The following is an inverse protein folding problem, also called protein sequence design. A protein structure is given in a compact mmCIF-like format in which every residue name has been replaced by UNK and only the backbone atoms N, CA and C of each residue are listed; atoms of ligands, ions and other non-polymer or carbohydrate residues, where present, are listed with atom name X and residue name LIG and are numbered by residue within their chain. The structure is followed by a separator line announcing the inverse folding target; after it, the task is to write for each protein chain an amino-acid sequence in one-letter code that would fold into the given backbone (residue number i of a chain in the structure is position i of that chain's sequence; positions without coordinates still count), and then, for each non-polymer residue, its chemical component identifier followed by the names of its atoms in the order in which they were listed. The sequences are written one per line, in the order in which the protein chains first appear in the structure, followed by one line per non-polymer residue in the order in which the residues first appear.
data_IF_442417439966
#
_entry.id   IF_442417439966
#
_cell.length_a   1.000
_cell.length_b   1.000
_cell.length_c   1.000
_cell.angle_alpha   90.00
_cell.angle_beta   90.00
_cell.angle_gamma   90.00
#
_symmetry.space_group_name_H-M   'P 1'
#
loop_
_entity.id
_entity.type
_entity.pdbx_description
1 polymer ?
#
# COMPACT_ATOMS: atom_id res chain seq x y z
N UNK A 1 -30.53 42.06 -36.13
CA UNK A 1 -29.66 42.90 -35.10
C UNK A 1 -28.94 40.85 -34.87
N UNK A 2 -27.72 40.73 -36.05
CA UNK A 2 -27.38 39.40 -35.57
C UNK A 2 -26.02 39.42 -34.90
N UNK A 3 -25.91 38.62 -33.56
CA UNK A 3 -24.18 38.59 -32.73
C UNK A 3 -23.59 37.76 -33.88
N UNK A 4 -22.27 38.25 -34.38
CA UNK A 4 -21.13 36.98 -35.00
C UNK A 4 -20.66 36.23 -33.96
N UNK A 5 -20.84 34.99 -34.75
CA UNK A 5 -20.43 33.52 -34.56
C UNK A 5 -18.96 33.80 -33.99
N UNK A 6 -18.36 34.28 -33.33
CA UNK A 6 -17.01 34.04 -33.21
C UNK A 6 -16.62 32.35 -32.75
N UNK A 7 -15.39 32.36 -33.27
CA UNK A 7 -14.55 30.81 -33.14
C UNK A 7 -14.40 30.10 -31.43
N UNK A 8 -15.21 29.05 -31.05
CA UNK A 8 -14.92 28.86 -29.67
C UNK A 8 -13.52 28.79 -29.58
N UNK A 9 -14.14 29.88 -28.08
CA UNK A 9 -12.71 30.08 -27.26
C UNK A 9 -11.89 28.50 -26.94
N UNK A 10 -10.61 28.60 -27.37
CA UNK A 10 -9.63 27.44 -26.55
C UNK A 10 -9.89 27.59 -25.47
N UNK A 11 -10.79 27.05 -24.42
CA UNK A 11 -10.43 26.98 -22.75
C UNK A 11 -9.43 26.23 -22.92
N UNK A 12 -8.04 27.00 -22.20
CA UNK A 12 -6.88 26.11 -21.91
C UNK A 12 -7.75 25.64 -20.43
N UNK A 13 -7.45 24.32 -20.94
CA UNK A 13 -7.24 23.18 -19.95
C UNK A 13 -6.05 23.85 -18.40
N UNK A 14 -6.78 24.10 -17.52
CA UNK A 14 -6.34 24.59 -16.35
C UNK A 14 -4.46 23.23 -16.22
N UNK A 15 -3.35 23.46 -16.11
CA UNK A 15 -2.46 22.69 -16.30
C UNK A 15 -2.90 22.33 -15.14
N UNK A 16 -2.38 20.97 -14.69
CA UNK A 16 -2.66 20.37 -13.48
C UNK A 16 -1.81 20.71 -12.19
N UNK A 17 -1.93 21.64 -11.27
CA UNK A 17 -0.92 21.78 -10.16
C UNK A 17 0.56 20.56 -10.44
N UNK A 18 1.22 21.33 -10.54
CA UNK A 18 2.48 20.15 -9.76
C UNK A 18 2.36 18.66 -9.63
N UNK A 19 1.90 18.39 -10.88
CA UNK A 19 1.71 16.48 -10.09
C UNK A 19 3.11 15.77 -9.98
N UNK A 20 2.95 16.32 -8.28
CA UNK A 20 4.54 15.32 -7.67
C UNK A 20 4.90 14.40 -8.12
N UNK A 21 6.14 14.69 -7.84
CA UNK A 21 7.28 12.89 -8.42
C UNK A 21 6.89 11.89 -7.26
N UNK A 22 7.22 10.32 -8.08
CA UNK A 22 7.25 9.60 -6.91
C UNK A 22 8.99 9.05 -7.21
N UNK A 23 10.10 9.70 -6.48
CA UNK A 23 11.13 10.00 -6.01
C UNK A 23 11.71 8.52 -6.24
N UNK A 24 12.79 8.14 -6.18
CA UNK A 24 13.66 6.98 -6.09
C UNK A 24 13.20 6.23 -4.95
N UNK A 25 13.37 7.11 -3.47
CA UNK A 25 13.15 6.61 -2.62
C UNK A 25 11.95 6.54 -2.14
N UNK A 26 11.24 6.71 -2.59
CA UNK A 26 9.56 6.84 -2.66
C UNK A 26 9.31 5.29 -3.16
N UNK A 27 9.79 5.09 -4.69
CA UNK A 27 9.82 3.65 -5.24
C UNK A 27 10.68 2.36 -4.53
N UNK A 28 11.69 2.59 -4.14
CA UNK A 28 12.65 2.26 -3.11
C UNK A 28 11.68 1.40 -2.03
N UNK A 29 11.16 2.40 -1.16
CA UNK A 29 9.99 1.88 -0.06
C UNK A 29 8.96 1.17 -0.70
N UNK A 30 8.05 1.78 -1.38
CA UNK A 30 7.30 1.20 -2.23
C UNK A 30 7.06 -0.21 -2.51
N UNK A 31 8.70 -0.44 -3.01
CA UNK A 31 8.30 -2.01 -2.99
C UNK A 31 8.79 -2.94 -1.96
N UNK A 32 9.78 -1.88 -1.21
CA UNK A 32 9.99 -2.69 0.47
C UNK A 32 8.58 -3.12 0.54
N UNK A 33 7.75 -1.98 0.86
CA UNK A 33 6.45 -2.16 1.33
C UNK A 33 5.68 -3.33 0.57
N UNK A 34 5.73 -3.45 -0.80
CA UNK A 34 5.28 -4.92 -1.49
C UNK A 34 5.93 -5.80 -0.84
N UNK A 35 6.63 -6.22 -1.30
CA UNK A 35 8.09 -7.30 -0.32
C UNK A 35 7.28 -7.92 0.48
N UNK A 36 7.11 -7.22 1.73
CA UNK A 36 7.08 -7.55 3.21
C UNK A 36 5.43 -7.89 3.01
N UNK A 37 4.87 -7.23 2.41
CA UNK A 37 2.98 -7.96 2.69
C UNK A 37 3.43 -8.71 1.91
N UNK A 38 4.00 -8.99 0.53
CA UNK A 38 3.92 -10.35 -0.35
C UNK A 38 4.68 -11.74 1.06
N UNK A 39 5.62 -11.53 1.42
CA UNK A 39 6.28 -12.54 2.32
C UNK A 39 5.41 -12.68 3.66
N UNK A 40 4.96 -11.86 4.17
CA UNK A 40 3.79 -12.07 5.37
C UNK A 40 2.45 -12.33 5.19
N UNK A 41 1.67 -11.84 3.51
CA UNK A 41 1.01 -12.90 3.31
C UNK A 41 1.09 -14.10 2.75
N UNK A 42 1.91 -14.57 2.18
CA UNK A 42 2.65 -15.91 1.86
C UNK A 42 2.57 -16.72 3.15
N UNK A 43 3.48 -16.12 4.33
CA UNK A 43 3.28 -17.07 5.83
C UNK A 43 2.05 -17.21 6.51
N UNK A 44 1.36 -15.92 6.22
CA UNK A 44 -0.75 -16.13 7.11
C UNK A 44 -1.15 -17.18 5.99
N UNK A 45 -0.86 -17.49 4.79
CA UNK A 45 -1.85 -17.89 3.84
C UNK A 45 -1.20 -19.83 3.78
N UNK A 46 0.04 -19.58 4.02
CA UNK A 46 0.20 -21.17 3.50
C UNK A 46 0.92 -21.60 4.65
N UNK A 47 1.34 -21.00 5.72
CA UNK A 47 2.48 -20.96 6.76
C UNK A 47 2.07 -21.68 8.12
N UNK A 48 1.16 -20.35 8.16
CA UNK A 48 0.59 -20.00 9.73
C UNK A 48 0.41 -21.62 10.49
N UNK A 49 -0.97 -22.54 9.57
CA UNK A 49 -1.47 -23.34 9.72
C UNK A 49 -0.69 -24.37 10.67
N UNK A 50 0.50 -24.58 9.64
CA UNK A 50 1.97 -25.69 9.94
C UNK A 50 2.77 -25.53 11.03
N UNK A 51 3.58 -24.10 11.27
CA UNK A 51 4.55 -23.99 11.98
C UNK A 51 4.11 -23.44 13.48
N UNK A 52 4.27 -23.55 14.62
CA UNK A 52 3.95 -22.54 15.50
C UNK A 52 4.87 -21.69 15.51
N UNK A 53 6.15 -21.45 15.22
CA UNK A 53 6.99 -20.61 14.95
C UNK A 53 6.04 -18.71 14.31
N UNK A 54 5.61 -19.76 13.14
CA UNK A 54 4.91 -18.33 12.32
C UNK A 54 3.45 -18.04 12.85
N UNK A 55 2.66 -18.73 14.24
CA UNK A 55 1.91 -18.47 14.83
C UNK A 55 2.39 -17.46 16.11
N UNK A 56 3.74 -17.90 16.63
CA UNK A 56 4.13 -17.03 17.66
C UNK A 56 4.84 -15.34 16.92
N UNK A 57 5.26 -15.77 15.69
CA UNK A 57 5.83 -14.56 14.91
C UNK A 57 4.28 -13.20 14.73
N UNK A 58 3.34 -14.05 14.07
CA UNK A 58 2.37 -13.32 13.71
C UNK A 58 1.06 -13.11 14.86
N UNK A 59 0.77 -13.81 15.80
CA UNK A 59 -0.10 -13.70 16.83
C UNK A 59 0.50 -13.48 17.77
N UNK A 60 1.67 -14.22 18.09
CA UNK A 60 2.50 -13.91 20.13
C UNK A 60 1.82 -14.98 20.61
N UNK A 61 0.60 -16.14 20.00
CA UNK A 61 0.35 -16.88 20.50
C UNK A 61 0.88 -18.40 20.35
N UNK A 62 0.82 -19.09 20.62
CA UNK A 62 1.59 -20.79 19.77
C UNK A 62 0.13 -21.40 19.55
N UNK A 63 -0.92 -21.42 19.73
CA UNK A 63 -2.65 -21.85 19.52
C UNK A 63 -2.74 -21.63 18.13
N UNK A 64 -3.70 -22.44 17.25
CA UNK A 64 -4.37 -22.69 16.18
C UNK A 64 -5.59 -22.92 15.63
N UNK A 65 -6.36 -21.80 16.68
CA UNK A 65 -7.96 -22.33 16.42
C UNK A 65 -8.87 -22.40 15.28
N UNK A 66 -9.82 -23.50 14.44
CA UNK A 66 -10.18 -23.37 13.35
C UNK A 66 -10.65 -21.68 12.94
N UNK A 67 -11.11 -21.06 13.97
CA UNK A 67 -11.57 -19.19 13.35
C UNK A 67 -10.21 -18.52 12.95
N UNK A 68 -9.42 -18.39 13.52
CA UNK A 68 -8.11 -17.76 13.58
C UNK A 68 -7.47 -18.12 12.33
N UNK A 69 -6.69 -19.57 12.10
CA UNK A 69 -6.74 -20.07 11.20
C UNK A 69 -7.41 -19.52 9.38
N UNK A 70 -8.87 -19.87 9.69
CA UNK A 70 -9.59 -18.80 8.57
C UNK A 70 -9.50 -17.61 8.31
N UNK A 71 -9.71 -16.55 8.95
CA UNK A 71 -9.04 -14.82 9.43
C UNK A 71 -7.31 -14.93 8.85
N UNK A 72 -6.99 -15.76 8.93
CA UNK A 72 -5.34 -15.19 8.86
C UNK A 72 -5.05 -15.69 7.24
N UNK A 73 -5.72 -17.12 6.96
CA UNK A 73 -5.40 -17.63 5.87
C UNK A 73 -6.18 -16.00 4.73
N UNK A 74 -7.65 -15.93 4.75
CA UNK A 74 -7.90 -14.49 4.63
C UNK A 74 -7.29 -13.33 4.29
N UNK A 75 -6.50 -12.80 5.47
CA UNK A 75 -5.46 -11.91 5.75
C UNK A 75 -4.67 -11.60 4.87
N UNK A 76 -4.12 -13.27 4.22
CA UNK A 76 -2.82 -12.99 3.68
C UNK A 76 -3.01 -12.74 2.15
N UNK A 77 -4.10 -13.42 1.98
CA UNK A 77 -4.75 -12.95 0.29
C UNK A 77 -4.83 -11.82 0.01
N UNK A 78 -5.27 -10.73 1.23
CA UNK A 78 -5.36 -9.58 1.34
C UNK A 78 -4.27 -8.76 1.41
N UNK A 79 -2.94 -9.45 1.73
CA UNK A 79 -1.97 -8.87 2.00
C UNK A 79 -1.58 -8.85 0.50
N UNK A 80 -0.97 -9.86 -0.20
CA UNK A 80 -0.39 -10.22 -1.68
C UNK A 80 -1.19 -9.19 -3.01
N UNK A 81 -2.79 -9.78 -2.56
CA UNK A 81 -3.55 -8.52 -3.33
C UNK A 81 -3.17 -6.79 -3.33
N UNK A 82 -3.11 -6.52 -1.98
CA UNK A 82 -2.63 -5.24 -1.14
C UNK A 82 -1.09 -4.63 -2.15
N UNK A 83 -0.01 -5.23 -2.01
CA UNK A 83 0.94 -5.24 -2.75
C UNK A 83 1.18 -5.29 -3.93
N UNK A 84 -0.11 -5.47 -4.72
CA UNK A 84 0.12 -5.32 -6.34
C UNK A 84 -0.19 -3.91 -6.71
N UNK A 85 -0.72 -3.14 -5.64
CA UNK A 85 -0.94 -1.26 -5.92
C UNK A 85 0.45 -0.63 -6.30
N UNK A 86 1.20 -0.82 -5.03
CA UNK A 86 2.43 0.00 -5.07
C UNK A 86 3.07 -0.94 -6.11
N UNK A 87 3.07 -1.68 -6.64
CA UNK A 87 3.94 -2.34 -7.85
C UNK A 87 3.49 -1.82 -9.14
N UNK A 88 2.41 -2.26 -9.10
CA UNK A 88 1.30 -1.21 -10.40
C UNK A 88 1.06 0.21 -10.42
N UNK A 89 1.73 0.90 -9.46
CA UNK A 89 1.95 2.17 -9.12
C UNK A 89 3.45 2.76 -9.58
N UNK A 90 4.39 1.72 -8.94
CA UNK A 90 5.72 2.09 -9.84
C UNK A 90 5.61 2.03 -10.99
N UNK A 91 5.12 0.58 -11.45
CA UNK A 91 5.10 0.23 -13.61
C UNK A 91 4.55 1.43 -13.93
N UNK A 92 3.39 2.05 -13.53
CA UNK A 92 2.62 3.01 -14.44
C UNK A 92 3.22 4.13 -14.25
N UNK A 93 3.97 4.05 -13.10
CA UNK A 93 4.79 5.65 -13.19
C UNK A 93 5.76 5.60 -14.15
N UNK A 94 6.74 4.26 -14.38
CA UNK A 94 7.70 4.22 -15.64
C UNK A 94 6.77 4.34 -17.29
N UNK A 95 6.22 4.02 -16.96
CA UNK A 95 5.29 4.20 -18.39
C UNK A 95 4.50 5.41 -18.45
N UNK A 96 4.54 6.21 -18.02
CA UNK A 96 4.74 7.64 -18.43
C UNK A 96 2.80 7.88 -17.78
N UNK A 97 2.20 7.19 -17.30
CA UNK A 97 1.16 7.12 -16.36
C UNK A 97 1.24 7.66 -15.15
N UNK A 98 1.88 8.83 -15.02
CA UNK A 98 2.20 9.37 -13.39
C UNK A 98 0.94 9.86 -12.36
N UNK A 99 0.50 10.44 -13.07
CA UNK A 99 -0.85 10.85 -11.81
C UNK A 99 -1.52 9.43 -11.45
N UNK A 100 -1.76 8.66 -12.45
CA UNK A 100 -2.23 6.84 -12.00
C UNK A 100 -1.04 6.03 -10.99
N UNK A 101 0.35 6.53 -11.36
CA UNK A 101 1.28 5.88 -10.61
C UNK A 101 1.58 5.98 -9.08
N UNK A 102 1.44 7.75 -9.20
CA UNK A 102 1.48 8.54 -7.78
C UNK A 102 0.52 8.16 -7.08
N UNK A 103 -1.18 8.04 -7.77
CA UNK A 103 -2.29 7.13 -6.71
C UNK A 103 -2.58 6.06 -5.76
N UNK A 104 -1.83 5.39 -6.84
CA UNK A 104 -1.59 3.86 -6.49
C UNK A 104 -0.57 3.52 -5.27
N UNK A 105 0.64 4.51 -5.53
CA UNK A 105 1.17 4.07 -4.12
C UNK A 105 1.16 4.96 -3.01
N UNK A 106 0.24 5.99 -3.41
CA UNK A 106 -0.56 6.93 -2.14
C UNK A 106 -1.46 5.82 -1.76
N UNK A 107 -2.11 5.48 -1.76
CA UNK A 107 -3.29 4.68 -1.62
C UNK A 107 -2.90 3.69 -1.09
N UNK A 108 -1.76 2.75 -1.35
CA UNK A 108 -1.68 1.83 -0.55
C UNK A 108 -0.85 2.19 0.32
N UNK A 109 -0.29 3.03 0.22
CA UNK A 109 0.91 3.82 1.41
C UNK A 109 -0.38 3.85 2.96
N UNK A 110 -1.07 4.70 2.65
CA UNK A 110 -2.56 4.97 3.05
C UNK A 110 -2.80 3.79 4.23
N UNK A 111 -3.63 3.16 3.23
CA UNK A 111 -4.19 1.60 3.69
C UNK A 111 -3.25 1.09 4.52
N UNK A 112 -2.02 0.58 4.28
CA UNK A 112 -0.95 0.07 5.37
C UNK A 112 -0.61 0.69 6.00
N UNK A 113 -0.69 1.99 6.76
CA UNK A 113 -0.24 2.62 8.07
C UNK A 113 -1.37 2.54 8.68
N UNK A 114 -2.89 2.64 7.97
CA UNK A 114 -3.83 2.70 8.83
C UNK A 114 -4.15 1.45 9.22
N UNK A 115 -4.03 0.49 8.11
CA UNK A 115 -4.13 -1.22 8.67
C UNK A 115 -3.51 -1.64 9.66
N UNK A 116 -1.80 -0.95 9.86
CA UNK A 116 -1.08 -1.45 10.70
C UNK A 116 -1.33 -0.58 12.12
N UNK A 117 -1.87 0.53 12.07
CA UNK A 117 -2.80 1.35 13.39
C UNK A 117 -3.99 0.49 13.57
N UNK A 118 -4.12 0.08 12.98
CA UNK A 118 -5.63 -0.67 13.32
C UNK A 118 -4.71 -2.41 14.03
N UNK A 119 -4.07 -3.02 13.50
CA UNK A 119 -3.17 -4.03 14.21
C UNK A 119 -2.72 -3.44 15.56
N UNK A 120 -1.86 -2.54 15.75
CA UNK A 120 -1.52 -2.17 16.69
C UNK A 120 -2.60 -1.75 18.02
N UNK A 121 -4.02 -1.46 17.82
CA UNK A 121 -4.88 -1.15 18.14
C UNK A 121 -5.31 -2.11 18.67
N UNK A 122 -5.53 -3.50 17.88
CA UNK A 122 -6.11 -4.51 18.25
C UNK A 122 -5.17 -5.14 19.03
N UNK A 123 -4.39 -4.91 19.12
CA UNK A 123 -3.70 -6.28 20.57
C UNK A 123 -2.08 -5.48 20.17
N UNK A 124 -1.22 -4.69 21.03
CA UNK A 124 -0.28 -4.05 21.21
C UNK A 124 0.86 -4.65 21.31
N UNK A 125 0.43 -6.22 21.29
CA UNK A 125 1.48 -7.24 21.80
C UNK A 125 2.48 -7.02 19.98
N UNK A 126 1.45 -6.64 18.98
CA UNK A 126 1.78 -6.86 17.97
C UNK A 126 2.61 -6.01 17.30
N UNK A 127 2.92 -4.89 18.22
CA UNK A 127 3.61 -3.63 18.07
C UNK A 127 4.51 -4.07 16.95
N UNK A 128 5.41 -5.03 16.82
CA UNK A 128 6.25 -5.00 16.11
C UNK A 128 5.86 -5.09 14.35
N UNK A 129 5.19 -6.26 14.51
CA UNK A 129 4.27 -6.37 12.98
C UNK A 129 3.73 -5.10 12.36
N UNK A 130 2.92 -4.06 13.55
CA UNK A 130 2.61 -3.35 13.09
C UNK A 130 3.73 -1.62 12.44
N UNK A 131 5.11 -1.66 13.16
CA UNK A 131 5.67 -1.23 12.85
C UNK A 131 6.25 -1.61 11.12
N UNK A 132 6.14 -2.78 11.17
CA UNK A 132 6.76 -3.58 9.97
C UNK A 132 6.03 -3.15 8.65
N UNK A 133 4.90 -3.31 8.92
CA UNK A 133 4.16 -2.90 8.01
C UNK A 133 3.77 -1.54 7.75
N UNK A 134 3.79 -0.59 8.90
CA UNK A 134 3.52 1.18 8.62
C UNK A 134 4.83 1.52 8.18
N UNK A 135 6.26 0.76 9.10
CA UNK A 135 6.97 2.69 8.89
C UNK A 135 8.02 2.64 7.31
N UNK A 136 8.11 1.29 6.60
CA UNK A 136 8.32 1.74 4.91
C UNK A 136 6.88 2.20 4.19
N UNK A 137 6.10 2.32 4.47
CA UNK A 137 4.81 2.74 3.70
C UNK A 137 4.95 4.30 4.26
N UNK A 138 4.90 4.68 5.46
CA UNK A 138 5.17 6.29 5.70
C UNK A 138 6.76 7.11 5.01
N UNK A 139 7.32 6.73 5.51
CA UNK A 139 8.85 6.80 4.24
C UNK A 139 8.13 7.06 2.70
N UNK A 140 7.65 6.10 2.38
CA UNK A 140 6.80 6.20 1.12
C UNK A 140 6.49 7.68 0.80
N UNK A 141 5.10 7.15 1.46
CA UNK A 141 3.96 8.76 1.24
C UNK A 141 4.52 9.89 1.90
N UNK A 142 5.77 9.97 2.79
CA UNK A 142 6.29 11.32 3.23
C UNK A 142 7.15 11.81 1.80
N UNK A 143 7.99 11.05 1.31
CA UNK A 143 8.85 11.25 0.19
C UNK A 143 7.88 11.15 -1.15
N UNK A 144 6.77 10.85 -1.57
CA UNK A 144 6.01 11.56 -2.28
C UNK A 144 5.56 12.87 -2.20
N UNK A 145 4.79 13.00 -0.98
CA UNK A 145 4.22 14.44 -0.53
C UNK A 145 5.30 15.86 -0.32
N UNK A 146 6.64 15.54 -0.47
CA UNK A 146 7.39 16.19 -0.16
C UNK A 146 8.37 16.51 -1.81
N UNK A 147 7.33 15.78 -2.59
CA UNK A 147 8.79 15.64 -3.98
C UNK A 147 7.97 16.67 -4.86
#
# INVERSE_FOLDING_TARGET
MSRPFGPPGTRSRPRPAHAGKVTALAQIFALVTALIHVVVGLIEAFVFGRSREARLFLTREPGNPPEVRLWTVNVGFYNILLAAAPVAGVIAYHQGHTDVGRALVVYASLFMIAAGLGLYVSDRRLWSGALGQSLPALVTLLAVLTS
#
